data_IF_135598160318
#
_entry.id   IF_135598160318
#
_cell.length_a   1.000
_cell.length_b   1.000
_cell.length_c   1.000
_cell.angle_alpha   90.00
_cell.angle_beta   90.00
_cell.angle_gamma   90.00
#
_symmetry.space_group_name_H-M   'P 1'
#
loop_
_entity.id
_entity.type
_entity.pdbx_description
1 polymer ?
#
# COMPACT_ATOMS: atom_id res chain seq x y z
N UNK A 1 -14.80 26.28 -37.79
CA UNK A 1 -14.30 26.78 -36.65
C UNK A 1 -15.47 26.19 -35.43
N UNK A 2 -14.97 26.00 -34.16
CA UNK A 2 -15.20 26.36 -33.04
C UNK A 2 -15.82 27.55 -32.37
N UNK A 3 -17.40 28.16 -31.89
CA UNK A 3 -17.70 29.23 -31.30
C UNK A 3 -16.65 29.52 -30.02
N UNK A 4 -16.91 31.00 -29.45
CA UNK A 4 -15.97 31.13 -28.71
C UNK A 4 -16.16 30.54 -26.80
N UNK A 5 -17.26 29.43 -27.01
CA UNK A 5 -17.19 28.77 -26.11
C UNK A 5 -17.04 27.30 -26.30
N UNK A 6 -16.07 27.26 -27.23
CA UNK A 6 -15.90 25.50 -28.19
C UNK A 6 -16.75 24.64 -28.32
N UNK A 7 -17.75 25.28 -28.73
CA UNK A 7 -18.61 24.11 -29.37
C UNK A 7 -18.85 24.59 -30.83
N UNK A 8 -19.25 23.28 -31.45
CA UNK A 8 -19.16 23.47 -33.35
C UNK A 8 -20.21 24.22 -33.63
N UNK A 9 -20.36 25.23 -34.50
CA UNK A 9 -20.76 26.24 -34.93
C UNK A 9 -22.27 25.01 -35.85
N UNK A 10 -23.37 25.55 -35.97
CA UNK A 10 -24.55 24.60 -36.12
C UNK A 10 -24.35 25.16 -37.80
N UNK A 11 -24.43 23.77 -38.61
CA UNK A 11 -24.40 23.93 -40.13
C UNK A 11 -23.05 23.97 -40.61
N UNK A 12 -21.79 23.51 -39.94
CA UNK A 12 -20.86 23.12 -39.87
C UNK A 12 -20.36 21.65 -40.54
N UNK A 13 -19.37 21.18 -41.78
CA UNK A 13 -18.87 19.76 -41.64
C UNK A 13 -18.53 19.67 -40.24
N UNK A 14 -17.93 19.04 -39.28
CA UNK A 14 -17.17 18.41 -38.94
C UNK A 14 -15.95 17.79 -39.45
N UNK A 15 -14.52 18.31 -39.20
CA UNK A 15 -13.76 17.69 -39.95
C UNK A 15 -13.26 16.39 -40.24
N UNK A 16 -14.08 15.35 -39.74
CA UNK A 16 -14.12 14.14 -39.84
C UNK A 16 -15.09 13.30 -40.97
N UNK A 17 -16.24 14.54 -40.98
CA UNK A 17 -17.30 14.05 -42.41
C UNK A 17 -16.93 14.14 -43.93
N UNK A 18 -16.79 12.85 -44.25
CA UNK A 18 -16.33 12.71 -45.14
C UNK A 18 -15.24 11.77 -45.54
N UNK A 19 -14.12 11.58 -44.47
CA UNK A 19 -12.94 10.66 -43.89
C UNK A 19 -13.99 9.93 -43.48
N UNK A 20 -13.23 8.15 -44.00
CA UNK A 20 -13.92 7.01 -43.76
C UNK A 20 -13.67 6.81 -42.47
N UNK A 21 -14.50 7.16 -41.57
CA UNK A 21 -14.01 6.76 -40.07
C UNK A 21 -13.16 5.73 -40.00
N UNK A 22 -12.96 5.71 -38.88
CA UNK A 22 -12.25 4.76 -38.23
C UNK A 22 -13.23 4.00 -37.55
N UNK A 23 -14.02 3.35 -38.43
CA UNK A 23 -15.22 2.60 -38.30
C UNK A 23 -14.52 1.49 -37.36
N UNK A 24 -14.56 0.91 -36.67
CA UNK A 24 -14.13 0.00 -35.79
C UNK A 24 -14.24 -1.21 -36.11
N UNK A 25 -13.74 -1.77 -37.54
CA UNK A 25 -14.11 -2.81 -38.53
C UNK A 25 -14.33 -4.08 -38.17
N UNK A 26 -15.23 -4.36 -37.21
CA UNK A 26 -15.95 -5.20 -36.84
C UNK A 26 -14.84 -6.70 -36.38
N UNK A 27 -13.56 -6.39 -35.63
CA UNK A 27 -12.42 -7.72 -36.19
C UNK A 27 -12.02 -7.39 -34.85
N UNK A 28 -12.74 -7.18 -33.75
CA UNK A 28 -12.61 -7.99 -32.21
C UNK A 28 -13.26 -9.02 -32.76
N UNK A 29 -12.38 -9.83 -33.21
CA UNK A 29 -12.73 -11.43 -32.93
C UNK A 29 -12.82 -11.88 -31.74
N UNK A 30 -13.83 -12.38 -31.19
CA UNK A 30 -13.89 -12.75 -29.80
C UNK A 30 -13.11 -14.46 -29.80
N UNK A 31 -11.99 -13.98 -28.96
CA UNK A 31 -10.74 -14.94 -29.33
C UNK A 31 -9.38 -13.79 -29.42
N UNK A 32 -9.66 -12.37 -29.75
CA UNK A 32 -8.08 -12.20 -30.02
C UNK A 32 -7.89 -11.69 -28.56
N UNK A 33 -6.12 -12.74 -28.66
CA UNK A 33 -5.25 -12.52 -27.57
C UNK A 33 -5.14 -11.43 -27.24
N UNK A 34 -5.36 -10.44 -25.84
CA UNK A 34 -5.43 -8.85 -25.31
C UNK A 34 -3.38 -9.12 -25.75
N UNK A 35 -3.08 -8.78 -26.73
CA UNK A 35 -1.45 -8.57 -27.33
C UNK A 35 -0.35 -8.67 -26.30
N UNK A 36 -0.93 -8.41 -24.96
CA UNK A 36 0.19 -7.95 -23.93
C UNK A 36 -0.18 -8.82 -22.24
N UNK A 37 -1.20 -9.58 -22.83
CA UNK A 37 -1.56 -10.09 -21.01
C UNK A 37 -0.55 -11.55 -21.01
N UNK A 38 0.23 -11.09 -20.46
CA UNK A 38 1.71 -12.32 -19.72
C UNK A 38 3.30 -11.73 -19.66
N UNK A 39 3.10 -10.54 -20.70
CA UNK A 39 4.28 -9.93 -20.96
C UNK A 39 4.72 -9.68 -19.70
N UNK A 40 5.71 -10.07 -19.39
CA UNK A 40 6.56 -9.63 -18.55
C UNK A 40 7.90 -8.57 -18.98
N UNK A 41 7.81 -7.26 -18.35
CA UNK A 41 9.00 -6.09 -18.80
C UNK A 41 10.24 -6.98 -18.18
N UNK A 42 10.86 -6.62 -18.96
CA UNK A 42 12.22 -6.63 -18.70
C UNK A 42 12.91 -5.60 -17.58
N UNK A 43 13.83 -5.84 -16.59
CA UNK A 43 14.56 -4.59 -16.17
C UNK A 43 14.70 -3.57 -16.29
N UNK A 44 15.51 -3.80 -17.01
CA UNK A 44 15.55 -1.94 -18.22
C UNK A 44 14.54 -1.61 -18.38
N UNK A 45 13.52 -2.00 -19.23
CA UNK A 45 12.08 -1.67 -19.20
C UNK A 45 10.97 -0.84 -17.91
N UNK A 46 11.23 -1.57 -17.10
CA UNK A 46 10.75 -1.34 -15.55
C UNK A 46 11.68 0.22 -15.72
N UNK A 47 12.99 0.03 -14.99
CA UNK A 47 13.86 1.14 -14.99
C UNK A 47 13.92 2.40 -15.56
N UNK A 48 13.70 2.66 -16.81
CA UNK A 48 13.18 3.39 -17.77
C UNK A 48 11.68 4.00 -17.60
N UNK A 49 10.32 3.01 -17.52
CA UNK A 49 9.62 3.40 -16.66
C UNK A 49 9.43 4.22 -15.42
N UNK A 50 10.25 3.59 -14.63
CA UNK A 50 10.74 4.32 -13.15
C UNK A 50 11.01 5.87 -13.50
N UNK A 51 12.15 5.54 -14.17
CA UNK A 51 13.46 7.24 -14.15
C UNK A 51 12.35 8.46 -14.87
N UNK A 52 11.15 7.59 -16.01
CA UNK A 52 10.49 9.11 -16.40
C UNK A 52 9.38 9.11 -15.94
N UNK A 53 8.82 8.75 -14.77
CA UNK A 53 7.84 8.81 -13.91
C UNK A 53 8.43 9.10 -12.15
N UNK A 54 9.75 9.28 -12.13
CA UNK A 54 10.25 9.84 -11.22
C UNK A 54 11.13 11.44 -10.95
N UNK A 55 9.64 11.86 -10.49
CA UNK A 55 9.52 14.15 -10.22
C UNK A 55 8.52 14.38 -11.12
N UNK A 56 7.70 13.36 -11.52
CA UNK A 56 6.60 13.67 -12.49
C UNK A 56 5.40 14.50 -11.34
N UNK A 57 5.53 15.46 -11.29
CA UNK A 57 4.06 15.92 -10.49
C UNK A 57 2.70 16.59 -11.31
N UNK A 58 1.75 16.10 -10.63
CA UNK A 58 0.12 16.74 -11.78
C UNK A 58 -0.08 18.04 -11.28
N UNK A 59 -0.35 18.60 -12.20
CA UNK A 59 -0.82 19.99 -12.16
C UNK A 59 -2.24 20.14 -11.62
N UNK A 60 -2.24 21.18 -11.10
CA UNK A 60 -3.12 21.47 -10.06
C UNK A 60 -4.44 21.77 -10.83
N UNK A 61 -4.79 21.71 -12.02
CA UNK A 61 -5.70 21.25 -12.99
C UNK A 61 -5.95 20.03 -12.82
N UNK A 62 -5.31 19.21 -12.98
CA UNK A 62 -5.31 17.76 -13.13
C UNK A 62 -6.01 17.27 -11.65
N UNK A 63 -5.09 17.68 -10.55
CA UNK A 63 -5.34 16.91 -9.39
C UNK A 63 -7.21 17.57 -9.12
N UNK A 64 -7.01 18.90 -9.79
CA UNK A 64 -9.36 19.20 -9.07
C UNK A 64 -9.82 18.23 -9.86
N UNK A 65 -9.34 18.21 -11.45
CA UNK A 65 -10.29 17.09 -12.35
C UNK A 65 -10.32 15.66 -11.46
N UNK A 66 -9.73 15.00 -11.11
CA UNK A 66 -9.35 14.25 -10.37
C UNK A 66 -9.74 14.26 -9.27
N UNK A 67 -9.92 15.09 -8.23
CA UNK A 67 -10.92 15.32 -7.25
C UNK A 67 -12.38 15.30 -7.64
N UNK A 68 -13.26 16.07 -7.97
CA UNK A 68 -13.92 16.79 -9.02
C UNK A 68 -14.65 15.27 -9.34
N UNK A 69 -13.86 14.27 -10.29
CA UNK A 69 -14.54 13.19 -10.73
C UNK A 69 -14.50 12.01 -9.62
N UNK A 70 -14.19 12.11 -8.73
CA UNK A 70 -14.27 11.37 -7.32
C UNK A 70 -15.17 11.49 -6.21
N UNK A 71 -15.17 12.74 -6.32
CA UNK A 71 -16.97 13.21 -5.72
C UNK A 71 -17.77 12.75 -5.65
N UNK A 72 -18.36 12.36 -4.58
CA UNK A 72 -19.85 11.76 -4.66
C UNK A 72 -20.04 10.39 -5.15
N UNK A 73 -18.35 9.59 -5.50
CA UNK A 73 -18.15 7.94 -5.94
C UNK A 73 -18.39 7.28 -4.75
N UNK A 74 -19.71 6.78 -4.70
CA UNK A 74 -20.55 6.15 -3.38
C UNK A 74 -19.71 4.95 -3.44
N UNK A 75 -19.44 4.07 -4.43
CA UNK A 75 -19.10 2.80 -5.03
C UNK A 75 -18.22 1.78 -4.21
N UNK A 76 -17.69 2.20 -3.51
CA UNK A 76 -16.81 1.63 -2.40
C UNK A 76 -16.95 1.99 -1.18
N UNK A 77 -18.21 3.01 -0.90
CA UNK A 77 -18.90 3.05 0.15
C UNK A 77 -19.37 1.99 0.41
N UNK A 78 -19.35 1.32 2.28
CA UNK A 78 -20.06 -0.09 2.66
C UNK A 78 -19.74 -1.40 2.30
N UNK A 79 -19.13 -1.21 1.21
CA UNK A 79 -18.48 -2.53 0.76
C UNK A 79 -18.16 -3.32 1.82
N UNK A 80 -17.95 -4.37 2.15
CA UNK A 80 -17.76 -5.04 3.24
C UNK A 80 -17.60 -6.19 2.65
N UNK A 81 -16.27 -7.11 2.69
CA UNK A 81 -15.92 -7.69 2.44
C UNK A 81 -16.63 -9.51 3.05
N UNK A 82 -16.40 -10.05 2.44
CA UNK A 82 -17.25 -11.46 3.08
C UNK A 82 -15.84 -11.93 4.09
N UNK A 83 -16.98 -12.84 5.02
CA UNK A 83 -15.95 -13.26 6.25
C UNK A 83 -15.22 -14.18 5.74
N UNK A 84 -15.41 -15.26 5.04
CA UNK A 84 -14.63 -16.06 4.23
C UNK A 84 -12.96 -15.25 3.19
N UNK A 85 -13.27 -14.00 2.99
CA UNK A 85 -12.46 -13.04 2.04
C UNK A 85 -10.94 -12.75 3.34
N UNK A 86 -12.05 -12.30 4.22
CA UNK A 86 -11.14 -11.65 5.50
C UNK A 86 -10.15 -13.14 6.49
N UNK A 87 -10.80 -14.00 5.91
CA UNK A 87 -10.24 -15.20 6.40
C UNK A 87 -9.09 -15.72 5.58
N UNK A 88 -8.98 -15.89 4.62
CA UNK A 88 -8.44 -15.83 3.58
C UNK A 88 -7.23 -15.29 3.22
N UNK A 89 -7.42 -13.53 3.42
CA UNK A 89 -6.16 -12.83 3.71
C UNK A 89 -5.47 -12.58 4.79
N UNK A 90 -6.41 -12.97 6.05
CA UNK A 90 -5.66 -12.89 7.74
C UNK A 90 -4.86 -13.95 7.78
N UNK A 91 -4.84 -14.89 7.21
CA UNK A 91 -4.24 -16.37 7.49
C UNK A 91 -2.78 -16.29 6.85
N UNK A 92 -2.25 -17.09 7.13
CA UNK A 92 -1.11 -17.77 7.05
C UNK A 92 -0.88 -18.73 5.19
N UNK A 93 -2.10 -18.51 4.69
CA UNK A 93 -2.43 -18.94 3.59
C UNK A 93 -2.52 -17.49 2.70
N UNK A 94 -2.22 -16.44 3.00
CA UNK A 94 -2.31 -15.27 1.92
C UNK A 94 -1.00 -15.43 1.01
N UNK A 95 -0.89 -15.24 -0.30
CA UNK A 95 0.06 -15.01 -1.07
C UNK A 95 0.86 -14.07 -0.47
N UNK A 96 0.63 -13.40 0.08
CA UNK A 96 1.83 -12.34 0.75
C UNK A 96 2.31 -12.89 2.30
N UNK A 97 1.96 -13.77 2.54
CA UNK A 97 2.74 -14.38 4.27
C UNK A 97 4.34 -14.44 3.55
N UNK A 98 5.13 -14.15 4.20
CA UNK A 98 6.10 -13.79 4.84
C UNK A 98 6.53 -14.76 5.68
N UNK A 99 6.00 -15.57 6.37
CA UNK A 99 6.01 -16.57 7.73
C UNK A 99 7.14 -15.38 8.84
N UNK A 100 8.26 -16.21 8.80
CA UNK A 100 9.05 -15.36 9.91
C UNK A 100 10.05 -14.17 9.19
N UNK A 101 9.79 -13.96 7.87
CA UNK A 101 10.64 -13.18 7.17
C UNK A 101 9.94 -11.39 7.32
N UNK A 102 8.88 -11.63 8.48
CA UNK A 102 8.43 -10.14 8.90
C UNK A 102 9.39 -9.07 9.06
N UNK A 103 9.91 -8.07 8.72
CA UNK A 103 10.16 -6.83 9.55
C UNK A 103 9.28 -6.44 10.68
N UNK A 104 10.33 -5.59 11.89
CA UNK A 104 9.33 -5.48 13.42
C UNK A 104 8.05 -4.45 12.81
N UNK A 105 7.93 -3.68 11.92
CA UNK A 105 6.54 -2.58 12.11
C UNK A 105 5.31 -4.22 11.85
N UNK A 106 6.18 -5.32 10.50
CA UNK A 106 4.60 -5.93 10.52
C UNK A 106 4.77 -7.22 12.08
N UNK A 107 5.82 -7.35 12.37
CA UNK A 107 5.69 -7.94 13.98
C UNK A 107 4.85 -7.63 14.81
N UNK A 108 5.11 -5.95 15.39
CA UNK A 108 4.51 -5.43 16.24
C UNK A 108 3.18 -5.01 15.77
N UNK A 109 2.32 -5.19 14.24
CA UNK A 109 0.73 -5.29 14.04
C UNK A 109 0.28 -6.84 14.44
N UNK A 110 1.30 -8.01 14.32
CA UNK A 110 0.57 -9.08 15.06
C UNK A 110 0.68 -9.35 16.37
N UNK A 111 2.09 -8.80 16.97
CA UNK A 111 1.36 -8.30 18.29
C UNK A 111 0.41 -8.02 19.22
N UNK A 112 0.04 -6.54 18.35
CA UNK A 112 -1.36 -6.47 18.62
C UNK A 112 -2.12 -6.87 18.14
N UNK A 113 -2.40 -7.31 17.40
CA UNK A 113 -3.51 -8.53 16.71
C UNK A 113 -3.91 -9.39 17.95
N UNK A 114 -2.92 -10.07 18.32
CA UNK A 114 -3.13 -11.01 19.21
C UNK A 114 -2.95 -10.90 20.81
N UNK A 115 -2.10 -9.80 21.31
CA UNK A 115 -2.22 -9.14 22.88
C UNK A 115 -3.62 -8.33 22.76
N UNK A 116 -3.55 -7.47 22.06
CA UNK A 116 -4.51 -6.14 21.76
C UNK A 116 -3.28 -5.28 22.26
N UNK A 117 -3.46 -4.10 22.55
CA UNK A 117 -2.95 -2.80 22.52
C UNK A 117 -2.39 -3.27 24.56
N UNK A 118 -1.51 -2.97 24.89
CA UNK A 118 -0.50 -2.53 26.31
C UNK A 118 -1.15 -1.31 26.87
N UNK A 119 -1.50 -1.78 28.20
CA UNK A 119 -2.48 -0.63 28.85
C UNK A 119 -1.75 -0.03 29.92
N UNK A 120 -0.31 -1.26 30.90
CA UNK A 120 0.42 -0.51 31.66
C UNK A 120 2.13 -0.86 31.30
N UNK A 121 2.72 0.12 31.39
CA UNK A 121 4.16 -0.03 31.27
C UNK A 121 4.63 -0.50 32.96
N UNK A 122 5.52 -2.39 32.10
CA UNK A 122 6.08 -3.01 33.00
C UNK A 122 7.25 -2.07 33.94
N UNK A 123 7.80 -1.48 33.03
CA UNK A 123 8.91 -0.40 33.89
C UNK A 123 8.89 0.54 34.94
N UNK A 124 7.82 1.36 34.52
CA UNK A 124 7.74 2.86 35.38
C UNK A 124 6.23 2.91 35.82
N UNK A 125 5.35 1.60 35.33
CA UNK A 125 3.88 1.73 36.11
C UNK A 125 3.04 2.66 35.16
N UNK A 126 3.17 3.54 34.23
CA UNK A 126 2.26 4.28 33.74
C UNK A 126 1.48 3.52 33.08
N UNK A 127 0.63 4.18 33.01
CA UNK A 127 -0.97 3.77 32.02
C UNK A 127 -1.26 4.45 30.94
N UNK A 128 -1.82 3.55 29.74
CA UNK A 128 -2.22 3.84 28.60
C UNK A 128 -2.89 5.65 28.45
N UNK A 129 -3.07 5.66 29.34
CA UNK A 129 -4.18 7.45 29.63
C UNK A 129 -3.70 8.32 28.81
N UNK A 130 -2.01 8.56 29.61
CA UNK A 130 -0.99 9.47 29.34
C UNK A 130 -0.18 9.47 28.38
N UNK A 131 0.29 8.04 27.56
CA UNK A 131 1.41 7.89 27.33
C UNK A 131 0.82 6.70 26.04
N UNK A 132 1.35 6.59 24.94
CA UNK A 132 1.96 5.52 24.04
C UNK A 132 2.43 4.19 24.57
N UNK A 133 2.29 3.45 24.78
CA UNK A 133 3.07 2.21 25.25
C UNK A 133 2.71 1.27 23.85
N UNK A 134 3.91 0.50 23.92
CA UNK A 134 4.09 -0.32 22.62
C UNK A 134 4.43 -1.41 23.60
N UNK A 135 4.27 -2.80 22.49
CA UNK A 135 4.85 -4.21 22.52
C UNK A 135 6.26 -3.94 22.51
N UNK A 136 7.43 -3.99 23.50
CA UNK A 136 9.08 -4.52 23.29
C UNK A 136 9.72 -5.85 23.51
N UNK A 137 10.03 -6.15 22.14
CA UNK A 137 10.38 -7.70 22.01
C UNK A 137 11.79 -7.95 23.48
N UNK A 138 12.00 -9.36 24.13
CA UNK A 138 12.92 -8.97 25.69
C UNK A 138 14.07 -9.92 24.51
N UNK A 139 13.98 -10.53 23.92
CA UNK A 139 15.06 -10.97 23.44
C UNK A 139 15.87 -10.20 21.77
N UNK A 140 14.97 -9.08 21.92
CA UNK A 140 15.44 -8.48 20.60
C UNK A 140 15.55 -9.36 19.14
N UNK A 141 14.59 -10.79 19.13
CA UNK A 141 15.20 -11.66 17.76
C UNK A 141 13.91 -10.75 17.35
N UNK A 142 13.17 -10.23 18.04
CA UNK A 142 11.65 -10.54 17.09
C UNK A 142 10.66 -11.72 16.43
N UNK A 143 10.88 -12.48 17.03
CA UNK A 143 9.91 -13.59 16.84
C UNK A 143 8.92 -13.57 17.17
N UNK A 144 8.26 -14.56 16.80
CA UNK A 144 6.50 -14.24 16.92
C UNK A 144 6.19 -15.21 17.74
N UNK A 145 6.64 -15.09 18.99
CA UNK A 145 6.44 -15.78 20.59
C UNK A 145 5.92 -14.66 21.21
N UNK A 146 4.31 -14.65 21.63
CA UNK A 146 3.78 -13.95 22.46
C UNK A 146 4.58 -13.29 24.03
N UNK A 147 5.11 -14.89 24.38
CA UNK A 147 5.50 -14.69 25.96
C UNK A 147 6.84 -13.83 25.61
N UNK A 148 7.51 -13.36 24.92
CA UNK A 148 8.57 -13.01 24.15
C UNK A 148 8.33 -11.71 24.13
N UNK A 149 7.42 -10.41 24.63
CA UNK A 149 7.11 -9.36 24.81
C UNK A 149 6.54 -9.01 25.64
N UNK A 150 7.19 -7.43 26.06
CA UNK A 150 6.86 -7.04 27.57
C UNK A 150 6.41 -5.38 27.30
N UNK A 151 4.94 -5.17 28.07
CA UNK A 151 4.55 -3.86 27.54
C UNK A 151 5.28 -2.45 28.36
N UNK A 152 5.95 -1.79 27.43
CA UNK A 152 6.88 -0.46 27.55
C UNK A 152 6.20 0.75 27.17
N UNK A 153 6.49 1.97 27.38
CA UNK A 153 5.77 3.43 27.17
C UNK A 153 7.38 3.75 26.47
N UNK A 154 6.94 4.27 25.39
CA UNK A 154 8.36 4.62 24.37
C UNK A 154 8.90 5.23 25.02
N UNK A 155 9.12 6.24 26.27
CA UNK A 155 10.70 6.32 26.72
C UNK A 155 11.51 5.21 27.97
N UNK A 156 10.50 4.12 28.08
CA UNK A 156 10.70 3.06 28.63
C UNK A 156 11.80 2.11 27.33
N UNK A 157 10.86 2.36 26.89
CA UNK A 157 10.93 0.97 25.39
C UNK A 157 12.37 1.31 24.84
N UNK A 158 12.71 3.14 24.60
CA UNK A 158 14.11 3.81 24.05
C UNK A 158 14.88 3.20 24.94
N UNK A 159 14.95 3.34 25.80
CA UNK A 159 15.68 3.06 27.10
C UNK A 159 16.12 1.66 27.21
N UNK A 160 15.35 0.70 26.96
CA UNK A 160 15.96 -0.84 26.84
C UNK A 160 16.72 -1.21 25.84
N UNK A 161 15.97 -0.57 24.46
CA UNK A 161 16.57 -1.06 23.63
C UNK A 161 18.11 -0.83 23.27
N UNK A 162 18.33 0.57 23.57
CA UNK A 162 19.82 1.31 23.74
C UNK A 162 20.38 0.84 24.80
N UNK A 163 19.78 0.11 25.85
CA UNK A 163 20.57 -0.90 27.07
C UNK A 163 21.28 -1.97 26.33
N UNK A 164 20.35 -2.63 25.65
CA UNK A 164 20.96 -3.87 25.23
C UNK A 164 20.81 -4.52 23.54
N UNK A 165 20.92 -3.15 22.87
CA UNK A 165 21.01 -3.55 21.45
C UNK A 165 22.02 -2.32 20.94
N UNK A 166 22.59 -1.74 21.80
CA UNK A 166 24.58 -0.89 21.30
C UNK A 166 23.77 -0.22 20.14
N UNK A 167 22.74 1.36 20.05
CA UNK A 167 22.49 2.12 19.62
C UNK A 167 22.34 1.92 17.87
N UNK A 168 22.22 1.08 17.56
CA UNK A 168 22.68 0.72 15.90
C UNK A 168 21.92 0.03 15.41
N UNK A 169 20.90 -0.49 15.98
CA UNK A 169 19.76 -1.22 15.33
C UNK A 169 18.51 -0.59 15.64
N UNK A 170 18.47 0.62 15.08
CA UNK A 170 16.80 0.12 14.36
C UNK A 170 16.32 -0.43 13.27
N UNK A 171 15.45 -1.30 13.57
CA UNK A 171 15.04 -2.53 12.93
C UNK A 171 15.58 -2.67 11.51
N UNK A 172 16.79 -2.94 11.38
CA UNK A 172 17.52 -2.52 10.27
C UNK A 172 18.60 -3.73 10.07
N UNK A 173 18.34 -5.13 10.40
CA UNK A 173 19.44 -6.04 9.99
C UNK A 173 18.36 -6.92 9.87
N UNK A 174 18.12 -6.95 8.56
CA UNK A 174 17.81 -8.64 7.88
C UNK A 174 18.50 -9.52 8.11
N UNK A 175 17.74 -10.34 9.23
CA UNK A 175 18.78 -11.65 9.20
C UNK A 175 19.44 -11.97 8.25
N UNK A 176 21.13 -12.79 8.25
CA UNK A 176 21.47 -13.06 6.86
C UNK A 176 20.53 -13.90 6.11
N UNK A 177 20.76 -13.07 4.81
CA UNK A 177 20.23 -13.79 3.35
C UNK A 177 21.33 -15.24 3.36
N UNK A 178 21.07 -16.24 4.14
CA UNK A 178 21.64 -17.42 3.77
C UNK A 178 21.18 -17.36 2.33
N UNK A 179 22.49 -17.56 1.37
CA UNK A 179 22.19 -17.71 -0.16
C UNK A 179 22.39 -19.71 -0.46
#
# INVERSE_FOLDING_TARGET
>A
MRDKLGRFVKGESSWNKGLKGWINSGSFKKGHKRGMTGKIHSQEAKEKIKKANTGYEHTEKAIEKMSVAKKGNKYSLGYKHTKEMIEKVSEEKAHNWKGDDVGCAGVHTWIRKHKGNPKICKHCGITSKNKRLHWANIDHKYLRKLDDYISLCVPCHIKYDVKYNNRNVGCKKRLGRVK
#
